data_IF_401183435061
#
_entry.id   IF_401183435061
#
_cell.length_a   1.000
_cell.length_b   1.000
_cell.length_c   1.000
_cell.angle_alpha   90.00
_cell.angle_beta   90.00
_cell.angle_gamma   90.00
#
_symmetry.space_group_name_H-M   'P 1'
#
loop_
_entity.id
_entity.type
_entity.pdbx_description
1 polymer ?
#
# COMPACT_ATOMS: atom_id res chain seq x y z
N UNK A 1 16.66 -7.95 13.19
CA UNK A 1 15.92 -6.62 13.21
C UNK A 1 14.54 -6.44 12.43
N UNK A 2 13.87 -6.78 13.36
CA UNK A 2 12.12 -7.15 12.26
C UNK A 2 11.83 -5.91 11.37
N UNK A 3 12.20 -6.32 10.16
CA UNK A 3 11.45 -5.69 9.42
C UNK A 3 9.75 -5.19 8.97
N UNK A 4 9.10 -4.52 9.46
CA UNK A 4 7.17 -4.74 8.99
C UNK A 4 7.15 -4.38 7.98
N UNK A 5 6.75 -5.53 7.31
CA UNK A 5 6.37 -5.34 5.38
C UNK A 5 5.81 -3.78 5.28
N UNK A 6 6.39 -3.25 4.39
CA UNK A 6 5.47 -1.98 3.71
C UNK A 6 4.29 -2.18 3.70
N UNK A 7 3.15 -1.28 4.04
CA UNK A 7 1.64 -1.39 3.53
C UNK A 7 1.36 -0.28 3.47
N UNK A 8 0.31 0.22 2.81
CA UNK A 8 -0.61 1.29 2.36
C UNK A 8 -1.71 0.95 2.62
N UNK A 9 -2.44 2.29 3.37
CA UNK A 9 -3.72 1.66 3.87
C UNK A 9 -4.68 3.44 2.87
N UNK A 10 -5.46 3.33 2.18
CA UNK A 10 -6.25 3.70 1.13
C UNK A 10 -7.73 3.50 1.83
N UNK A 11 -8.15 4.88 2.05
CA UNK A 11 -9.40 5.21 2.95
C UNK A 11 -10.21 6.19 2.10
N UNK A 12 -11.61 5.92 1.71
CA UNK A 12 -12.46 6.54 1.17
C UNK A 12 -13.89 6.60 1.67
N UNK A 13 -14.82 7.16 1.86
CA UNK A 13 -16.20 7.26 2.48
C UNK A 13 -16.34 6.09 3.06
N UNK A 14 -15.73 5.42 4.17
CA UNK A 14 -16.14 4.87 4.85
C UNK A 14 -15.32 3.33 4.32
N UNK A 15 -14.87 3.43 3.26
CA UNK A 15 -14.45 1.97 2.46
C UNK A 15 -12.90 2.36 2.48
N UNK A 16 -12.27 1.10 3.12
CA UNK A 16 -10.88 1.01 3.48
C UNK A 16 -10.16 -0.15 2.66
N UNK A 17 -9.10 -0.26 1.67
CA UNK A 17 -8.44 -1.00 1.39
C UNK A 17 -6.37 -1.06 2.18
N UNK A 18 -6.18 -2.38 2.16
CA UNK A 18 -4.24 -2.64 2.59
C UNK A 18 -4.03 -3.38 1.66
N UNK A 19 -2.90 -3.02 1.11
CA UNK A 19 -2.13 -3.41 0.10
C UNK A 19 -0.66 -3.44 0.94
N UNK A 20 0.24 -4.61 0.70
CA UNK A 20 1.84 -4.79 0.76
C UNK A 20 2.28 -4.13 -0.40
N UNK A 21 3.35 -3.58 -0.48
CA UNK A 21 4.09 -2.99 -1.52
C UNK A 21 5.15 -3.48 -1.47
N UNK A 22 5.48 -4.41 -1.21
CA UNK A 22 6.70 -5.07 -1.85
C UNK A 22 6.47 -6.60 -1.21
N UNK A 23 5.86 -8.14 -2.43
CA UNK A 23 5.20 -7.18 -3.63
C UNK A 23 3.90 -6.81 -3.37
N UNK A 24 3.70 -5.76 -4.19
CA UNK A 24 1.90 -4.98 -4.46
C UNK A 24 1.11 -6.39 -4.21
N UNK A 25 0.95 -6.59 -3.16
CA UNK A 25 -0.91 -7.08 -2.98
C UNK A 25 -1.41 -6.68 -2.25
N UNK A 26 -3.11 -6.88 -2.63
CA UNK A 26 -4.07 -6.55 -1.45
C UNK A 26 -4.12 -7.72 -0.43
N UNK A 27 -3.84 -6.90 1.03
CA UNK A 27 -3.84 -7.62 2.32
C UNK A 27 -5.21 -7.35 3.04
N UNK A 28 -6.04 -6.54 2.49
CA UNK A 28 -7.50 -6.48 2.60
C UNK A 28 -8.45 -5.89 2.65
N UNK A 29 -10.15 -5.23 2.23
CA UNK A 29 -10.50 -5.26 1.54
C UNK A 29 -12.15 -4.60 2.25
N UNK A 30 -12.13 -3.42 2.72
CA UNK A 30 -13.63 -3.20 3.21
C UNK A 30 -14.32 -2.17 2.24
N UNK A 31 -15.48 -2.80 1.47
CA UNK A 31 -16.24 -1.46 0.32
C UNK A 31 -15.31 -1.53 -0.57
N UNK A 32 -14.24 -1.52 -1.13
CA UNK A 32 -13.86 -1.16 -2.90
C UNK A 32 -14.43 -2.17 -3.51
N UNK A 33 -14.47 -1.63 -4.42
CA UNK A 33 -14.74 -3.19 -5.93
C UNK A 33 -13.76 -3.25 -6.80
N UNK A 34 -13.75 -4.64 -7.19
CA UNK A 34 -12.62 -5.05 -7.61
C UNK A 34 -11.95 -3.89 -8.65
N UNK A 35 -12.40 -2.76 -10.11
CA UNK A 35 -12.54 -2.21 -10.41
C UNK A 35 -11.04 -0.81 -9.73
N UNK A 36 -11.85 -0.55 -8.85
CA UNK A 36 -11.52 0.34 -7.92
C UNK A 36 -9.77 -0.24 -7.19
N UNK A 37 -9.99 -1.16 -6.51
CA UNK A 37 -8.60 -2.20 -6.88
C UNK A 37 -7.58 -2.25 -7.44
N UNK A 38 -7.78 -2.52 -8.52
CA UNK A 38 -7.03 -2.77 -9.88
C UNK A 38 -6.73 -1.18 -9.97
N UNK A 39 -7.32 0.25 -10.14
CA UNK A 39 -6.81 1.75 -10.31
C UNK A 39 -5.85 1.75 -8.78
N UNK A 40 -5.95 1.42 -6.74
CA UNK A 40 -5.62 1.46 -6.74
C UNK A 40 -4.00 0.71 -6.43
N UNK A 41 -4.21 -0.12 -7.18
CA UNK A 41 -2.78 -1.49 -7.22
C UNK A 41 -2.19 -1.25 -8.28
N UNK A 42 -1.98 0.08 -9.09
CA UNK A 42 -1.88 0.31 -10.34
C UNK A 42 -0.87 1.83 -9.59
N UNK A 43 -1.65 2.47 -9.29
CA UNK A 43 -0.95 3.69 -8.87
C UNK A 43 -0.46 3.40 -7.13
N UNK A 44 -0.42 2.49 -7.05
CA UNK A 44 0.98 1.59 -5.63
C UNK A 44 2.07 1.32 -6.08
N UNK A 45 1.48 0.77 -7.55
CA UNK A 45 3.03 -0.10 -8.29
C UNK A 45 3.94 1.15 -9.00
N UNK A 46 2.95 2.00 -9.44
CA UNK A 46 3.63 3.16 -10.34
C UNK A 46 4.84 3.81 -9.35
N UNK A 47 4.73 3.57 -7.70
CA UNK A 47 4.80 4.32 -7.14
C UNK A 47 6.02 3.57 -5.82
N UNK A 48 5.89 2.18 -5.89
CA UNK A 48 6.62 1.27 -5.38
C UNK A 48 7.93 1.38 -4.94
N UNK A 49 8.67 2.13 -5.86
CA UNK A 49 10.14 3.05 -5.41
C UNK A 49 10.10 3.84 -4.12
N UNK A 50 9.20 5.31 -4.53
CA UNK A 50 9.12 6.15 -3.55
C UNK A 50 9.12 5.38 -2.30
N UNK A 51 7.76 4.38 -2.06
CA UNK A 51 7.04 4.04 -0.68
C UNK A 51 8.44 3.06 -0.14
N UNK A 52 9.47 2.18 -0.59
CA UNK A 52 9.40 1.33 -0.30
C UNK A 52 11.17 2.43 0.34
N UNK A 53 11.28 3.51 -0.53
CA UNK A 53 12.83 4.41 -0.24
C UNK A 53 11.94 5.47 0.96
N UNK A 54 10.80 6.02 1.23
CA UNK A 54 10.36 6.64 2.70
C UNK A 54 10.32 6.18 3.77
N UNK A 55 10.10 4.41 3.47
CA UNK A 55 10.62 3.77 4.60
C UNK A 55 11.93 3.52 5.32
N UNK A 56 12.66 3.85 4.52
CA UNK A 56 14.18 3.77 4.96
C UNK A 56 14.48 4.96 5.29
N UNK A 57 14.12 6.35 4.74
CA UNK A 57 14.76 7.57 5.59
C UNK A 57 13.68 8.14 6.92
N UNK A 58 13.17 7.48 7.07
CA UNK A 58 11.80 7.52 8.48
C UNK A 58 12.59 7.01 9.50
N UNK A 59 13.19 5.64 9.55
CA UNK A 59 13.66 4.76 10.50
C UNK A 59 14.96 5.13 10.13
N UNK A 60 15.67 5.80 9.82
CA UNK A 60 17.28 6.18 9.51
C UNK A 60 17.86 6.85 10.50
N UNK A 61 17.48 7.82 11.26
CA UNK A 61 18.02 8.90 12.09
C UNK A 61 18.21 8.34 13.49
#
# INVERSE_FOLDING_TARGET
MEMKPVHVHVERNGKVAKFWVKPVRLSDNSGYAGSELSKIRKIILENEHILVEARHDYFGG
#
